data_IF_328495749587
#
_entry.id   IF_328495749587
#
_cell.length_a   1.000
_cell.length_b   1.000
_cell.length_c   1.000
_cell.angle_alpha   90.00
_cell.angle_beta   90.00
_cell.angle_gamma   90.00
#
_symmetry.space_group_name_H-M   'P 1'
#
loop_
_entity.id
_entity.type
_entity.pdbx_description
1 polymer ?
#
# COMPACT_ATOMS: atom_id res chain seq x y z
N UNK A 1 -4.98 26.26 -12.29
CA UNK A 1 -4.52 26.10 -10.89
C UNK A 1 -5.51 24.93 -10.64
N UNK A 2 -6.57 24.37 -10.72
CA UNK A 2 -7.85 23.98 -10.28
C UNK A 2 -7.45 22.49 -11.10
N UNK A 3 -7.02 22.56 -12.79
CA UNK A 3 -6.73 21.12 -13.34
C UNK A 3 -5.28 20.54 -12.74
N UNK A 4 -4.23 20.97 -11.85
CA UNK A 4 -2.99 20.61 -11.43
C UNK A 4 -3.83 20.28 -10.24
N UNK A 5 -4.62 20.74 -9.24
CA UNK A 5 -4.92 20.59 -7.96
C UNK A 5 -5.81 19.03 -8.28
N UNK A 6 -6.96 18.97 -9.44
CA UNK A 6 -7.69 17.78 -9.77
C UNK A 6 -6.94 16.58 -10.44
N UNK A 7 -5.65 16.50 -10.76
CA UNK A 7 -4.61 15.89 -11.50
C UNK A 7 -3.82 14.96 -10.29
N UNK A 8 -3.83 15.55 -9.08
CA UNK A 8 -3.23 15.51 -7.90
C UNK A 8 -3.87 14.59 -6.70
N UNK A 9 -5.28 15.00 -6.83
CA UNK A 9 -6.17 14.44 -6.61
C UNK A 9 -6.54 12.47 -6.90
N UNK A 10 -6.47 13.17 -8.66
CA UNK A 10 -6.47 12.00 -9.51
C UNK A 10 -5.35 10.35 -9.36
N UNK A 11 -4.20 11.40 -9.15
CA UNK A 11 -2.98 10.67 -8.53
C UNK A 11 -3.12 9.70 -7.47
N UNK A 12 -3.49 10.26 -6.11
CA UNK A 12 -3.57 9.75 -4.78
C UNK A 12 -5.10 8.85 -4.86
N UNK A 13 -6.08 8.91 -5.54
CA UNK A 13 -7.47 8.18 -5.74
C UNK A 13 -6.24 6.78 -6.59
N UNK A 14 -5.31 6.40 -7.87
CA UNK A 14 -4.82 5.40 -8.12
C UNK A 14 -4.39 4.78 -7.34
N UNK A 15 -3.48 5.48 -6.69
CA UNK A 15 -2.26 4.83 -4.90
C UNK A 15 -3.13 4.06 -4.20
N UNK A 16 -4.40 4.53 -3.89
CA UNK A 16 -5.41 4.19 -3.05
C UNK A 16 -6.32 2.73 -3.49
N UNK A 17 -6.16 2.77 -4.98
CA UNK A 17 -6.79 1.87 -5.49
C UNK A 17 -5.93 0.68 -6.08
N UNK A 18 -5.01 0.50 -5.89
CA UNK A 18 -3.72 0.35 -6.17
C UNK A 18 -3.45 -0.48 -4.85
N UNK A 19 -3.45 -0.01 -3.77
CA UNK A 19 -3.45 -0.87 -2.62
C UNK A 19 -4.40 -1.49 -2.25
N UNK A 20 -5.45 -1.12 -2.32
CA UNK A 20 -7.31 -2.03 -2.40
C UNK A 20 -6.64 -3.45 -3.46
N UNK A 21 -6.28 -3.16 -4.64
CA UNK A 21 -5.62 -4.59 -5.36
C UNK A 21 -5.08 -5.41 -4.49
N UNK A 22 -3.83 -4.60 -4.12
CA UNK A 22 -3.13 -5.62 -3.48
C UNK A 22 -3.43 -6.09 -1.53
N UNK A 23 -4.11 -5.72 -1.29
CA UNK A 23 -5.20 -5.90 -0.37
C UNK A 23 -6.30 -7.40 -0.19
N UNK A 24 -7.05 -7.12 -1.80
CA UNK A 24 -7.75 -8.50 -2.49
C UNK A 24 -6.88 -9.59 -2.78
N UNK A 25 -5.65 -9.60 -3.25
CA UNK A 25 -4.81 -10.52 -3.40
C UNK A 25 -4.35 -11.09 -2.30
N UNK A 26 -3.73 -10.28 -1.24
CA UNK A 26 -3.58 -10.53 0.04
C UNK A 26 -4.37 -11.57 0.77
N UNK A 27 -6.00 -11.04 0.85
CA UNK A 27 -7.09 -11.97 1.76
C UNK A 27 -7.35 -13.57 0.93
N UNK A 28 -6.69 -13.13 -0.84
CA UNK A 28 -7.28 -14.39 -1.30
C UNK A 28 -5.69 -15.21 -1.00
N UNK A 29 -4.80 -15.01 -1.10
CA UNK A 29 -3.73 -15.61 -0.08
C UNK A 29 -4.06 -16.58 0.95
N UNK A 30 -4.50 -15.60 2.15
CA UNK A 30 -4.63 -16.04 3.44
C UNK A 30 -5.72 -16.71 2.94
N UNK A 31 -6.69 -16.58 2.15
CA UNK A 31 -7.82 -17.77 2.26
C UNK A 31 -7.40 -19.05 1.56
N UNK A 32 -6.61 -19.39 1.01
CA UNK A 32 -5.97 -20.45 -0.03
C UNK A 32 -5.00 -21.30 0.81
N UNK A 33 -3.95 -20.43 1.49
CA UNK A 33 -2.98 -20.82 1.97
C UNK A 33 -3.67 -21.56 4.22
N UNK A 34 -4.58 -20.87 3.94
CA UNK A 34 -5.02 -21.36 5.71
C UNK A 34 -4.15 -21.23 6.69
N UNK A 35 -3.43 -22.09 7.25
CA UNK A 35 -2.13 -22.10 8.39
C UNK A 35 -0.82 -21.22 7.42
N UNK A 36 -0.39 -21.99 6.24
CA UNK A 36 0.36 -21.83 6.07
C UNK A 36 0.62 -20.07 4.87
N UNK A 37 0.18 -19.56 5.73
CA UNK A 37 0.22 -17.75 5.24
C UNK A 37 0.77 -17.13 5.54
N UNK A 38 1.56 -17.15 6.87
CA UNK A 38 2.59 -16.24 7.81
C UNK A 38 3.90 -16.64 6.76
N UNK A 39 4.38 -17.90 6.27
CA UNK A 39 5.49 -17.85 5.62
C UNK A 39 5.48 -17.98 3.72
N UNK A 40 4.12 -18.59 2.76
CA UNK A 40 3.60 -17.98 1.67
C UNK A 40 2.95 -16.78 1.67
N UNK A 41 2.23 -16.20 2.21
CA UNK A 41 1.87 -14.47 1.61
C UNK A 41 2.82 -13.32 2.37
N UNK A 42 3.77 -13.11 3.14
CA UNK A 42 4.81 -12.22 3.67
C UNK A 42 4.93 -11.66 2.63
N UNK A 43 5.23 -11.81 1.39
CA UNK A 43 5.64 -10.82 0.55
C UNK A 43 4.65 -10.07 0.01
N UNK A 44 3.21 -10.29 -0.02
CA UNK A 44 2.38 -9.77 -0.18
C UNK A 44 1.91 -8.71 0.55
N UNK A 45 2.02 -9.08 2.09
CA UNK A 45 1.93 -8.43 3.18
C UNK A 45 2.93 -7.03 3.04
N UNK A 46 4.48 -7.53 2.81
CA UNK A 46 5.03 -6.41 3.02
C UNK A 46 4.66 -5.37 1.47
N UNK A 47 4.72 -5.82 0.42
CA UNK A 47 3.91 -5.11 -0.67
C UNK A 47 3.09 -4.15 -0.21
N UNK A 48 1.92 -4.74 0.32
CA UNK A 48 0.46 -4.11 0.69
C UNK A 48 0.55 -2.68 2.04
N UNK A 49 1.94 -3.13 2.68
CA UNK A 49 2.05 -2.37 3.77
C UNK A 49 2.71 -0.87 3.07
N UNK A 50 3.73 -1.20 2.36
CA UNK A 50 4.18 -0.38 1.77
C UNK A 50 3.47 0.38 0.59
N UNK A 51 2.81 0.14 -0.09
CA UNK A 51 1.59 0.54 -0.44
C UNK A 51 0.59 1.44 0.11
N UNK A 52 0.83 1.13 1.65
CA UNK A 52 -0.02 2.19 1.98
C UNK A 52 0.27 2.88 2.80
N UNK A 53 2.09 3.22 2.54
CA UNK A 53 2.90 4.23 3.59
C UNK A 53 2.15 5.90 2.98
N UNK A 54 2.20 6.28 3.77
CA UNK A 54 1.62 8.13 3.11
C UNK A 54 0.55 8.61 2.40
N UNK A 55 -0.41 6.93 2.24
CA UNK A 55 -1.60 7.16 1.50
C UNK A 55 -2.71 6.67 2.00
N UNK A 56 -3.81 7.80 1.70
CA UNK A 56 -5.40 7.39 2.01
C UNK A 56 -5.42 8.55 3.42
N UNK A 57 -7.02 8.63 4.13
CA UNK A 57 -7.03 9.64 5.11
C UNK A 57 -6.89 8.98 6.17
N UNK A 58 -7.10 9.25 7.79
CA UNK A 58 -6.51 8.29 8.97
C UNK A 58 -5.72 7.54 8.90
N UNK A 59 -4.38 8.28 8.33
CA UNK A 59 -2.55 8.41 9.02
C UNK A 59 -2.19 7.73 10.06
N UNK A 60 -3.22 8.58 11.10
CA UNK A 60 -2.90 8.40 12.26
C UNK A 60 -3.09 7.22 12.82
N UNK A 61 -4.12 5.95 12.43
CA UNK A 61 -4.55 4.79 12.88
C UNK A 61 -3.72 3.86 12.70
N UNK A 62 -2.44 4.40 12.08
CA UNK A 62 -1.05 3.06 11.80
C UNK A 62 -0.05 3.47 13.08
N UNK A 63 0.72 2.05 13.13
CA UNK A 63 2.27 2.67 13.49
C UNK A 63 2.98 3.59 13.33
N UNK A 64 3.63 4.26 14.03
CA UNK A 64 4.15 5.82 13.53
C UNK A 64 5.25 5.55 12.47
N UNK A 65 5.89 4.16 13.09
CA UNK A 65 6.57 4.22 11.76
C UNK A 65 6.21 3.74 10.43
N UNK A 66 5.17 4.09 10.29
CA UNK A 66 4.66 3.72 8.85
C UNK A 66 3.79 5.07 8.26
N UNK A 67 3.60 6.07 9.16
CA UNK A 67 3.52 7.55 8.59
C UNK A 67 4.18 8.17 7.33
N UNK A 68 5.50 7.60 7.52
CA UNK A 68 6.35 8.40 6.71
C UNK A 68 5.82 7.91 5.01
N UNK A 69 6.41 8.88 4.04
CA UNK A 69 6.14 8.48 2.36
C UNK A 69 7.23 6.95 2.35
N UNK A 70 7.05 6.45 0.91
CA UNK A 70 7.52 5.61 1.11
C UNK A 70 9.00 5.75 0.55
N UNK A 71 10.24 5.38 0.73
CA UNK A 71 11.07 5.64 0.98
C UNK A 71 11.66 4.61 -0.51
N UNK A 72 11.81 5.58 -1.83
CA UNK A 72 12.17 4.75 -3.02
C UNK A 72 13.88 4.41 -2.68
N UNK A 73 13.62 3.05 -2.93
CA UNK A 73 15.02 2.80 -3.36
C UNK A 73 15.86 3.49 -4.34
N UNK A 74 16.88 4.01 -4.09
CA UNK A 74 16.98 4.56 -4.82
C UNK A 74 18.14 3.61 -5.82
N UNK A 75 17.98 2.97 -6.61
CA UNK A 75 19.42 2.48 -7.73
C UNK A 75 20.17 2.72 -7.94
N UNK A 76 21.28 2.67 -6.67
CA UNK A 76 22.72 3.37 -7.41
C UNK A 76 23.14 2.48 -8.42
N UNK A 77 23.11 3.63 -9.49
CA UNK A 77 23.60 3.03 -11.27
C UNK A 77 25.30 3.03 -10.63
#
# INVERSE_FOLDING_TARGET
>A
MLEMREHIVREKWIDIEKAKILRERLRWCYRIEGVNHLQKCRHLVTQYLDATRGIGWGKDGRHPSLHGPKVEEVEAE
#
